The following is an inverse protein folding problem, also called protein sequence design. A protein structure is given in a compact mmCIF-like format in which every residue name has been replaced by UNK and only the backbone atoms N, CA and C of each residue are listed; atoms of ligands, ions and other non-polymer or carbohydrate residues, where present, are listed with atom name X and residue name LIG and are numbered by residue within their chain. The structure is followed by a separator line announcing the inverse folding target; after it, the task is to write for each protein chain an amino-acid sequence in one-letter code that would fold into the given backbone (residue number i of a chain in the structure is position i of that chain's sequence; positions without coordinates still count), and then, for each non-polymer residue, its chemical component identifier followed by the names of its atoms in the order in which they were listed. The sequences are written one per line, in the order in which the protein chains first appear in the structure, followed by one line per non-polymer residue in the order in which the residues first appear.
data_IF_349035285269
#
_entry.id   IF_349035285269
#
_cell.length_a   1.000
_cell.length_b   1.000
_cell.length_c   1.000
_cell.angle_alpha   90.00
_cell.angle_beta   90.00
_cell.angle_gamma   90.00
#
_symmetry.space_group_name_H-M   'P 1'
#
loop_
_entity.id
_entity.type
_entity.pdbx_description
1 polymer ?
#
# COMPACT_ATOMS: atom_id res chain seq x y z
N UNK A 1 8.74 -5.56 16.73
CA UNK A 1 9.17 -6.81 17.89
C UNK A 1 7.84 -7.55 17.60
N UNK A 2 6.84 -7.49 18.19
CA UNK A 2 5.33 -8.28 17.80
C UNK A 2 5.42 -8.55 16.34
N UNK A 3 5.35 -7.67 15.35
CA UNK A 3 4.99 -8.16 13.82
C UNK A 3 6.04 -8.94 13.43
N UNK A 4 7.49 -9.22 13.86
CA UNK A 4 8.54 -9.94 13.74
C UNK A 4 8.15 -11.25 14.18
N UNK A 5 7.57 -11.21 15.79
CA UNK A 5 7.45 -12.37 16.42
C UNK A 5 5.88 -13.48 15.75
N UNK A 6 5.01 -12.43 15.19
CA UNK A 6 3.99 -12.92 14.37
C UNK A 6 3.80 -13.62 13.21
N UNK A 7 4.68 -12.90 12.26
CA UNK A 7 5.89 -13.88 11.60
C UNK A 7 6.54 -15.14 11.48
N UNK A 8 7.46 -15.09 12.52
CA UNK A 8 7.87 -16.16 12.88
C UNK A 8 7.37 -17.20 13.57
N UNK A 9 6.50 -17.19 14.00
CA UNK A 9 5.37 -17.89 14.72
C UNK A 9 4.01 -18.79 13.65
N UNK A 10 4.30 -17.93 12.53
CA UNK A 10 3.49 -18.70 10.97
C UNK A 10 2.29 -18.24 10.97
N UNK A 11 2.63 -16.79 11.64
CA UNK A 11 0.78 -15.92 11.73
C UNK A 11 1.02 -15.21 10.16
N UNK A 12 -0.05 -15.66 9.02
CA UNK A 12 -0.13 -14.85 8.15
C UNK A 12 -0.11 -13.11 8.93
N UNK A 13 0.40 -11.64 8.08
CA UNK A 13 0.42 -10.85 8.43
C UNK A 13 -0.03 -9.74 7.56
N UNK A 14 -0.68 -9.00 7.27
CA UNK A 14 -1.27 -7.92 6.25
C UNK A 14 -0.74 -6.34 6.51
N UNK A 15 0.66 -6.04 6.17
CA UNK A 15 1.47 -4.51 6.22
C UNK A 15 0.49 -3.63 5.39
N UNK A 16 -0.07 -2.81 5.82
CA UNK A 16 -0.54 -1.29 4.55
C UNK A 16 -0.09 -0.22 4.99
N UNK A 17 0.76 0.27 4.25
CA UNK A 17 1.29 1.63 4.32
C UNK A 17 2.17 1.64 5.08
N UNK A 18 2.68 2.55 6.28
CA UNK A 18 2.77 2.36 7.51
C UNK A 18 3.34 0.78 7.93
N UNK A 19 2.19 -0.01 7.77
CA UNK A 19 2.35 -1.30 8.41
C UNK A 19 3.19 -2.52 7.53
N UNK A 20 2.98 -2.05 5.88
CA UNK A 20 4.26 -2.70 5.28
C UNK A 20 5.69 -2.22 5.76
N UNK A 21 5.78 -0.63 6.05
CA UNK A 21 7.12 -0.35 6.23
C UNK A 21 7.41 -1.09 7.57
N UNK A 22 7.02 -0.59 8.15
CA UNK A 22 7.12 -1.41 9.89
C UNK A 22 7.49 -2.90 9.76
N UNK A 23 6.75 -3.86 8.48
CA UNK A 23 7.09 -4.95 8.39
C UNK A 23 8.52 -4.99 7.85
N UNK A 24 8.67 -4.24 6.45
CA UNK A 24 9.83 -4.49 6.18
C UNK A 24 11.31 -4.23 7.08
N UNK A 25 11.06 -3.04 8.18
CA UNK A 25 12.05 -2.89 8.91
C UNK A 25 12.33 -3.73 10.01
N UNK A 26 10.90 -4.27 10.81
CA UNK A 26 11.08 -5.73 11.65
C UNK A 26 11.61 -6.93 11.13
N UNK A 27 11.66 -7.43 9.66
CA UNK A 27 12.76 -7.89 9.16
C UNK A 27 13.92 -8.04 8.49
N UNK A 28 14.65 -6.81 8.66
CA UNK A 28 15.85 -6.28 8.42
C UNK A 28 15.91 -5.93 7.38
N UNK A 29 14.68 -5.13 6.23
CA UNK A 29 14.88 -4.26 5.38
C UNK A 29 15.22 -3.03 6.27
N UNK A 30 15.40 -2.00 4.99
CA UNK A 30 14.80 -0.29 5.31
C UNK A 30 13.60 0.33 5.19
N UNK A 31 13.89 1.07 5.87
CA UNK A 31 12.70 2.72 5.06
C UNK A 31 13.56 4.00 5.79
N UNK A 32 13.28 4.57 4.38
CA UNK A 32 13.84 6.28 4.65
C UNK A 32 12.52 6.91 3.28
N UNK A 33 12.91 8.28 3.84
CA UNK A 33 12.06 9.20 2.70
C UNK A 33 12.32 9.45 1.15
N UNK A 34 11.38 9.00 0.47
CA UNK A 34 11.69 9.06 -0.72
C UNK A 34 12.01 10.91 -1.15
N UNK A 35 12.46 11.10 -2.24
CA UNK A 35 12.79 12.14 -2.90
C UNK A 35 11.44 13.22 -3.33
N UNK A 36 10.39 12.11 -3.34
CA UNK A 36 8.63 12.58 -3.85
C UNK A 36 7.97 11.64 -3.24
N UNK A 37 6.99 12.05 -2.71
CA UNK A 37 5.89 11.30 -1.92
C UNK A 37 5.04 10.87 -3.03
N UNK A 38 4.09 9.86 -3.07
CA UNK A 38 3.03 9.50 -4.01
C UNK A 38 1.97 9.94 -3.35
N UNK A 39 1.01 10.78 -3.49
CA UNK A 39 -0.48 10.59 -3.46
C UNK A 39 -1.25 10.41 -4.49
N UNK A 40 -2.60 9.69 -4.30
CA UNK A 40 -3.17 9.96 -5.52
C UNK A 40 -3.74 8.50 -6.12
N UNK A 41 -4.46 8.39 -6.96
CA UNK A 41 -4.84 6.81 -7.60
C UNK A 41 -3.32 6.50 -8.59
N UNK A 42 -2.87 5.45 -8.35
CA UNK A 42 -1.59 5.22 -9.40
C UNK A 42 -2.02 3.70 -9.45
N UNK A 43 -1.52 3.17 -11.13
CA UNK A 43 -1.03 2.25 -11.50
C UNK A 43 -0.15 1.83 -11.04
N UNK A 44 0.05 0.47 -10.79
CA UNK A 44 1.51 -0.71 -10.05
C UNK A 44 1.85 -1.39 -11.26
N UNK A 45 2.87 -2.28 -11.10
CA UNK A 45 3.09 -3.59 -11.82
C UNK A 45 3.34 -4.53 -11.15
N UNK A 46 2.42 -5.12 -11.30
CA UNK A 46 2.10 -6.59 -10.39
C UNK A 46 2.77 -7.62 -11.23
N UNK A 47 3.73 -8.01 -10.61
CA UNK A 47 4.48 -9.55 -11.15
C UNK A 47 3.12 -11.13 -10.89
N UNK A 48 2.90 -10.76 -10.01
CA UNK A 48 1.36 -11.48 -9.24
C UNK A 48 0.26 -11.18 -9.43
N UNK A 49 -0.19 -11.07 -10.75
CA UNK A 49 -1.79 -10.56 -10.94
C UNK A 49 -2.84 -11.83 -10.44
N UNK A 50 -2.29 -12.69 -10.07
CA UNK A 50 -3.53 -13.95 -9.39
C UNK A 50 -3.42 -13.24 -7.87
N UNK A 51 -2.50 -12.64 -6.85
CA UNK A 51 -2.96 -12.09 -5.88
C UNK A 51 -2.95 -10.22 -6.31
N UNK A 52 -2.45 -9.69 -6.77
CA UNK A 52 -2.66 -8.23 -6.68
C UNK A 52 -3.02 -7.65 -8.30
N UNK A 53 -3.88 -7.37 -8.66
CA UNK A 53 -3.53 -6.34 -10.23
C UNK A 53 -3.29 -4.81 -9.65
N UNK A 54 -2.53 -4.73 -11.37
CA UNK A 54 -2.26 -3.21 -11.83
C UNK A 54 -2.75 -2.25 -11.03
N UNK A 55 -4.10 -2.20 -10.62
CA UNK A 55 -4.94 -1.12 -9.70
C UNK A 55 -5.70 -0.30 -10.66
N UNK A 56 -5.99 0.85 -10.64
CA UNK A 56 -5.08 1.63 -9.73
C UNK A 56 -5.41 1.03 -8.18
N UNK A 57 -4.36 2.34 -7.25
CA UNK A 57 -4.20 1.77 -5.87
C UNK A 57 -4.02 3.13 -5.23
N UNK A 58 -4.71 3.47 -4.31
CA UNK A 58 -4.59 4.79 -3.69
C UNK A 58 -3.45 4.76 -3.36
N UNK A 59 -2.28 5.81 -3.15
CA UNK A 59 -0.99 5.94 -2.34
C UNK A 59 -1.46 7.06 -1.39
N UNK A 60 -0.77 7.22 -0.31
CA UNK A 60 -0.83 8.48 0.54
C UNK A 60 0.81 8.34 1.05
N UNK A 61 1.93 8.39 1.33
CA UNK A 61 3.54 8.30 1.65
C UNK A 61 4.71 9.02 0.94
N UNK A 62 5.19 9.15 1.65
CA UNK A 62 6.33 9.87 1.65
C UNK A 62 7.88 8.79 1.67
N UNK A 63 7.95 8.43 3.01
CA UNK A 63 8.61 6.94 3.02
C UNK A 63 8.47 5.56 2.22
N UNK A 64 9.48 4.82 1.60
CA UNK A 64 9.82 4.47 1.21
C UNK A 64 10.12 3.01 2.02
N UNK A 65 10.21 1.52 1.59
CA UNK A 65 10.94 0.91 2.04
C UNK A 65 11.89 -0.12 0.96
N UNK A 66 13.20 -0.95 1.72
CA UNK A 66 13.46 -2.12 0.60
C UNK A 66 13.17 -3.09 1.29
N UNK A 67 13.16 -3.93 0.54
CA UNK A 67 12.90 -5.33 0.74
C UNK A 67 13.52 -6.30 1.50
N UNK A 68 12.90 -6.72 2.53
CA UNK A 68 13.94 -7.45 3.63
C UNK A 68 14.07 -8.63 3.26
N UNK A 69 15.53 -8.85 3.49
CA UNK A 69 15.87 -10.47 3.23
C UNK A 69 15.30 -11.40 3.45
N UNK A 70 15.19 -12.30 2.25
CA UNK A 70 14.43 -13.26 2.49
C UNK A 70 12.72 -13.05 1.87
N UNK A 71 12.48 -11.68 1.75
CA UNK A 71 10.88 -11.08 0.95
C UNK A 71 11.87 -11.29 -0.41
N UNK A 72 10.08 -11.16 -1.54
CA UNK A 72 10.21 -11.47 -3.01
C UNK A 72 9.03 -10.22 -2.77
N UNK A 73 9.78 -9.11 -4.08
CA UNK A 73 9.31 -7.73 -4.54
C UNK A 73 8.15 -8.37 -5.21
N UNK A 74 7.16 -8.32 -5.59
CA UNK A 74 5.67 -8.79 -6.46
C UNK A 74 5.06 -7.52 -7.01
N UNK A 75 5.15 -6.52 -6.86
CA UNK A 75 4.90 -5.40 -7.44
C UNK A 75 5.61 -3.87 -7.39
N UNK A 76 5.83 -2.90 -8.01
CA UNK A 76 6.05 -1.89 -8.45
C UNK A 76 5.70 -0.69 -9.17
N UNK A 77 6.21 0.21 -9.29
CA UNK A 77 6.02 1.18 -10.19
C UNK A 77 7.59 1.83 -9.99
N UNK A 78 7.41 3.29 -10.98
CA UNK A 78 8.78 3.96 -11.13
C UNK A 78 9.45 4.49 -9.81
N UNK A 79 8.54 4.95 -8.64
CA UNK A 79 8.65 5.46 -7.67
C UNK A 79 8.96 4.64 -6.67
N UNK A 80 8.50 3.82 -6.42
CA UNK A 80 8.90 2.55 -5.30
C UNK A 80 8.68 1.01 -5.58
N UNK A 81 8.81 -0.02 -4.72
CA UNK A 81 8.32 -0.57 -4.34
C UNK A 81 6.68 -1.11 -3.70
N UNK A 82 5.57 -1.72 -4.31
CA UNK A 82 4.60 -1.62 -3.80
C UNK A 82 4.41 -2.28 -3.10
N UNK A 83 4.85 -3.73 -3.25
CA UNK A 83 4.38 -4.95 -2.49
C UNK A 83 5.56 -6.44 -2.57
N UNK A 84 5.64 -6.33 -1.58
CA UNK A 84 6.76 -7.55 -1.33
C UNK A 84 5.53 -8.83 -0.31
N UNK A 85 6.31 -10.04 -0.53
CA UNK A 85 5.38 -11.39 0.37
C UNK A 85 6.77 -11.87 1.11
N UNK A 86 6.85 -12.28 2.27
CA UNK A 86 7.61 -12.61 3.38
C UNK A 86 7.25 -13.86 4.16
N UNK A 87 7.14 -15.31 3.56
CA UNK A 87 6.47 -16.24 3.75
C UNK A 87 4.91 -16.39 3.84
N UNK A 88 4.05 -16.32 5.02
CA UNK A 88 2.82 -16.50 4.64
C UNK A 88 2.25 -14.85 4.72
N UNK A 89 3.07 -13.95 4.92
CA UNK A 89 2.95 -12.47 5.20
C UNK A 89 3.18 -11.40 3.44
N UNK A 90 2.58 -10.50 3.71
CA UNK A 90 1.93 -9.34 2.37
C UNK A 90 2.52 -7.71 3.17
N UNK A 91 3.26 -7.31 2.96
CA UNK A 91 3.52 -5.77 3.04
C UNK A 91 2.95 -5.03 1.36
N UNK A 92 1.91 -4.09 1.78
CA UNK A 92 1.72 -3.22 0.57
C UNK A 92 2.16 -1.85 1.02
N UNK A 93 2.17 -1.08 0.02
CA UNK A 93 2.21 0.53 -0.04
C UNK A 93 1.54 1.15 -0.15
N UNK A 94 0.60 1.18 -0.95
CA UNK A 94 -0.93 1.55 -0.96
C UNK A 94 -1.98 1.27 -0.20
N UNK A 95 -3.29 1.94 0.03
CA UNK A 95 -4.53 2.04 0.62
C UNK A 95 -5.14 0.78 -0.19
N UNK A 96 -4.98 -0.61 -0.08
CA UNK A 96 -6.54 -0.77 -0.65
C UNK A 96 -7.48 -0.51 -0.13
N UNK A 97 -8.02 -0.28 1.27
CA UNK A 97 -9.12 -0.15 2.09
C UNK A 97 -9.78 0.97 2.01
N UNK A 98 -9.04 2.06 1.11
CA UNK A 98 -9.58 3.45 0.53
C UNK A 98 -10.71 3.72 0.29
N UNK A 99 -11.87 4.44 0.41
CA UNK A 99 -13.21 4.95 -0.04
C UNK A 99 -13.46 6.22 0.19
N UNK A 100 -14.46 7.01 -0.33
CA UNK A 100 -14.17 8.48 -0.41
C UNK A 100 -14.70 9.04 1.28
N UNK A 101 -15.02 8.17 2.01
CA UNK A 101 -15.44 8.19 3.73
C UNK A 101 -14.13 8.24 4.31
N UNK A 102 -13.15 7.08 3.91
CA UNK A 102 -11.64 7.14 4.26
C UNK A 102 -11.23 8.56 3.84
N UNK A 103 -11.39 8.87 2.74
CA UNK A 103 -9.92 10.02 2.40
C UNK A 103 -10.80 11.41 2.63
N UNK A 104 -12.40 11.41 2.74
CA UNK A 104 -12.84 12.77 3.39
C UNK A 104 -12.20 12.60 5.12
N UNK A 105 -11.81 12.13 5.49
CA UNK A 105 -11.71 11.96 6.84
C UNK A 105 -10.12 12.46 7.14
N UNK A 106 -9.23 11.79 6.48
CA UNK A 106 -8.15 11.99 6.12
C UNK A 106 -7.61 13.92 5.30
N UNK A 107 -8.35 14.09 4.46
CA UNK A 107 -8.61 15.27 4.29
C UNK A 107 -8.85 16.35 5.09
N UNK A 108 -9.77 15.96 6.07
CA UNK A 108 -10.66 16.76 7.49
C UNK A 108 -9.03 17.15 8.59
N UNK A 109 -8.25 16.19 8.49
CA UNK A 109 -7.32 16.06 9.57
C UNK A 109 -5.94 16.42 9.27
N UNK A 110 -6.22 17.31 7.99
CA UNK A 110 -4.71 17.80 7.74
C UNK A 110 -3.88 17.13 6.35
N UNK A 111 -4.87 16.36 5.75
CA UNK A 111 -4.55 15.79 4.13
C UNK A 111 -4.50 16.75 3.50
N UNK A 112 -5.56 17.69 3.72
CA UNK A 112 -5.59 18.77 2.74
C UNK A 112 -4.39 19.82 2.02
N UNK A 113 -3.68 19.59 3.41
CA UNK A 113 -1.92 20.26 3.16
C UNK A 113 -1.09 19.92 1.91
N UNK A 114 -1.25 18.23 2.78
CA UNK A 114 -0.44 17.54 1.65
C UNK A 114 -0.98 17.16 0.41
N UNK A 115 -2.32 16.94 0.02
CA UNK A 115 -2.85 17.11 -1.42
C UNK A 115 -2.48 18.68 -2.38
N UNK A 116 -2.25 19.65 -1.59
CA UNK A 116 -2.21 20.96 -2.04
C UNK A 116 -0.81 20.75 -2.30
N UNK A 117 -0.05 20.49 -1.49
CA UNK A 117 1.76 20.80 -1.45
C UNK A 117 2.48 19.87 -2.59
N UNK A 118 1.41 18.37 -2.72
CA UNK A 118 1.65 18.14 -4.10
C UNK A 118 1.62 18.29 -5.21
N UNK A 119 0.96 19.50 -5.34
CA UNK A 119 0.13 20.18 -6.54
C UNK A 119 -1.23 19.77 -6.99
N UNK A 120 -1.78 18.86 -6.41
CA UNK A 120 -2.99 18.54 -6.81
C UNK A 120 -3.89 19.14 -5.82
N UNK A 121 -5.83 18.86 -6.76
CA UNK A 121 -6.66 19.15 -5.96
C UNK A 121 -7.81 18.37 -5.19
N UNK A 122 -7.81 18.44 -4.09
CA UNK A 122 -9.00 17.52 -3.35
C UNK A 122 -9.68 17.57 -3.57
N UNK A 123 -10.60 18.45 -4.52
CA UNK A 123 -11.81 17.89 -4.72
C UNK A 123 -11.88 16.98 -5.83
N UNK A 124 -10.82 17.04 -7.10
CA UNK A 124 -10.54 16.32 -7.96
C UNK A 124 -10.32 14.99 -7.42
N UNK A 125 -9.39 14.75 -6.47
CA UNK A 125 -8.95 13.76 -5.52
C UNK A 125 -10.50 12.55 -5.14
N UNK A 126 -11.31 13.78 -4.84
CA UNK A 126 -12.24 13.39 -4.05
C UNK A 126 -13.53 12.47 -5.08
N UNK A 127 -13.27 13.41 -6.06
CA UNK A 127 -14.60 13.26 -7.48
C UNK A 127 -13.78 11.60 -8.07
N UNK A 128 -12.44 11.77 -8.52
CA UNK A 128 -11.93 10.52 -9.02
C UNK A 128 -12.12 9.45 -7.61
N UNK A 129 -11.85 9.24 -6.38
CA UNK A 129 -12.16 8.34 -5.26
C UNK A 129 -13.77 7.80 -5.49
N UNK A 130 -14.34 8.87 -5.30
CA UNK A 130 -15.99 8.25 -5.70
C UNK A 130 -16.30 7.35 -6.95
N UNK A 131 -15.42 8.15 -7.92
CA UNK A 131 -15.69 6.72 -9.63
C UNK A 131 -15.01 5.79 -9.02
N UNK A 132 -13.64 5.66 -8.84
CA UNK A 132 -12.92 4.43 -8.42
C UNK A 132 -13.96 3.35 -7.50
N UNK A 133 -14.55 3.64 -6.35
CA UNK A 133 -14.80 2.86 -4.97
C UNK A 133 -15.31 1.66 -5.63
N UNK A 134 -16.37 1.50 -6.69
CA UNK A 134 -16.95 0.05 -6.70
C UNK A 134 -15.76 -0.71 -7.24
N UNK A 135 -15.41 -0.32 -8.52
CA UNK A 135 -13.98 -1.08 -9.05
C UNK A 135 -12.45 -1.39 -7.92
N UNK A 136 -12.46 -0.19 -7.19
CA UNK A 136 -11.07 -0.47 -6.28
C UNK A 136 -11.89 -1.56 -4.69
N UNK A 137 -13.47 -1.98 -4.87
CA UNK A 137 -13.88 -2.81 -3.96
C UNK A 137 -13.85 -3.89 -4.04
N UNK A 138 -13.97 -3.82 -5.39
CA UNK A 138 -13.74 -5.36 -6.05
C UNK A 138 -12.38 -5.75 -6.40
N UNK A 139 -11.38 -5.51 -6.28
CA UNK A 139 -9.76 -5.16 -6.62
C UNK A 139 -9.69 -5.80 -5.08
N UNK A 140 -10.03 -4.90 -3.66
CA UNK A 140 -9.46 -5.26 -2.81
C UNK A 140 -10.14 -6.35 -2.11
N UNK A 141 -11.66 -7.13 -2.53
CA UNK A 141 -11.95 -8.44 -2.32
C UNK A 141 -11.13 -9.51 -3.07
N UNK A 142 -10.85 -9.44 -4.41
CA UNK A 142 -9.80 -10.19 -4.66
C UNK A 142 -8.23 -9.97 -4.43
N UNK A 143 -8.05 -9.54 -3.85
CA UNK A 143 -6.56 -9.16 -3.30
C UNK A 143 -6.40 -9.94 -1.82
N UNK A 144 -7.51 -10.14 -1.06
CA UNK A 144 -7.66 -10.70 0.42
C UNK A 144 -6.49 -12.43 -0.18
N UNK A 145 -5.77 -12.51 0.58
CA UNK A 145 -4.79 -13.58 0.42
C UNK A 145 -5.70 -14.78 0.70
N UNK A 146 -6.25 -15.47 -0.23
CA UNK A 146 -6.72 -17.05 -0.04
C UNK A 146 -5.98 -17.62 0.65
N UNK A 147 -6.39 -18.59 1.66
CA UNK A 147 -5.88 -19.14 2.46
C UNK A 147 -4.47 -20.47 2.34
N UNK A 148 -4.56 -20.67 1.05
CA UNK A 148 -3.96 -21.99 0.13
C UNK A 148 -3.18 -20.87 -0.70
N UNK A 149 -2.68 -19.69 -0.81
CA UNK A 149 -2.18 -19.23 -1.98
C UNK A 149 -1.20 -18.29 -1.68
N UNK A 150 -0.20 -18.04 -0.70
CA UNK A 150 0.75 -17.74 -0.25
C UNK A 150 2.15 -19.10 0.28
#
# INVERSE_FOLDING_TARGET
EWVKNAIEADKPVLGICFGGQLMARALGGSVAPGPKGEIGWTNIWSERQDLLSNGPWFQFHYDRWQVPPGGVEIARNPIASQAFIYGRSMGVQFHPELNAAVLKGWLDWGGLRDVGDDGQDPQIMMDQTVAEDPASKERTWHFAPKSSSL
#
